data_IF_678800565026
#
_entry.id   IF_678800565026
#
_cell.length_a   1.000
_cell.length_b   1.000
_cell.length_c   1.000
_cell.angle_alpha   90.00
_cell.angle_beta   90.00
_cell.angle_gamma   90.00
#
_symmetry.space_group_name_H-M   'P 1'
#
loop_
_entity.id
_entity.type
_entity.pdbx_description
1 polymer ?
#
# COMPACT_ATOMS: atom_id res chain seq x y z
N UNK A 1 1.21 21.55 30.27
CA UNK A 1 1.99 22.02 29.56
C UNK A 1 2.00 20.39 28.70
N UNK A 2 0.64 20.69 27.95
CA UNK A 2 0.22 18.93 27.41
C UNK A 2 1.23 19.03 25.96
N UNK A 3 2.01 18.19 25.48
CA UNK A 3 2.54 18.15 24.40
C UNK A 3 1.34 17.27 23.32
N UNK A 4 1.33 18.17 22.56
CA UNK A 4 0.94 17.65 21.40
C UNK A 4 1.34 16.32 20.80
N UNK A 5 0.91 15.04 21.10
CA UNK A 5 1.68 13.71 20.47
C UNK A 5 1.25 14.20 18.84
N UNK A 6 2.51 14.72 18.14
CA UNK A 6 2.38 14.48 16.69
C UNK A 6 1.91 13.04 16.04
N UNK A 7 0.72 12.76 15.75
CA UNK A 7 0.42 11.73 14.83
C UNK A 7 1.52 11.86 14.22
N UNK A 8 1.90 10.63 13.58
CA UNK A 8 2.77 10.38 12.25
C UNK A 8 1.85 10.42 11.24
N UNK A 9 1.57 11.02 10.26
CA UNK A 9 0.56 11.63 9.01
C UNK A 9 0.68 10.18 8.11
N UNK A 10 1.80 9.16 8.29
CA UNK A 10 2.35 8.31 7.37
C UNK A 10 2.42 9.28 6.30
N UNK A 11 3.43 8.37 5.18
CA UNK A 11 4.08 9.04 3.56
C UNK A 11 2.95 8.52 2.86
N UNK A 12 2.27 10.37 2.21
CA UNK A 12 1.51 10.23 1.61
C UNK A 12 2.19 10.28 -0.18
N UNK A 13 1.79 9.82 -0.99
CA UNK A 13 2.55 9.62 -2.46
C UNK A 13 1.11 10.14 -3.57
N UNK A 14 1.60 11.29 -3.97
CA UNK A 14 0.73 11.03 -5.45
C UNK A 14 0.74 9.60 -6.63
N UNK A 15 -0.42 9.57 -7.32
CA UNK A 15 0.19 8.93 -8.02
C UNK A 15 0.76 9.03 -9.07
N UNK A 16 0.98 10.87 -9.46
CA UNK A 16 1.71 11.27 -10.70
C UNK A 16 3.03 10.99 -10.37
N UNK A 17 3.39 11.20 -9.20
CA UNK A 17 4.85 10.91 -8.53
C UNK A 17 5.78 9.51 -8.28
N UNK A 18 4.48 8.62 -8.81
CA UNK A 18 4.93 7.35 -8.32
C UNK A 18 6.36 6.35 -9.09
N UNK A 19 5.95 6.73 -10.59
CA UNK A 19 7.26 6.07 -11.53
C UNK A 19 8.74 6.00 -11.29
N UNK A 20 9.03 6.75 -10.25
CA UNK A 20 10.74 6.33 -9.44
C UNK A 20 10.12 5.23 -8.76
N UNK A 21 9.27 4.70 -8.11
CA UNK A 21 8.93 3.86 -7.12
C UNK A 21 9.03 2.53 -7.92
N UNK A 22 8.24 2.31 -9.34
CA UNK A 22 8.02 1.33 -9.85
C UNK A 22 8.87 0.14 -9.45
N UNK A 23 8.57 -0.75 -9.48
CA UNK A 23 9.30 -1.58 -9.50
C UNK A 23 10.33 -1.95 -8.49
N UNK A 24 10.93 -0.89 -7.47
CA UNK A 24 11.89 -0.49 -6.43
C UNK A 24 11.19 -0.55 -5.03
N UNK A 25 9.67 -0.67 -4.80
CA UNK A 25 9.11 -0.28 -3.80
C UNK A 25 8.28 -2.29 -3.34
N UNK A 26 7.87 -2.21 -2.62
CA UNK A 26 6.68 -3.38 -2.11
C UNK A 26 5.15 -2.81 -2.45
N UNK A 27 4.96 -2.54 -3.74
CA UNK A 27 3.74 -1.83 -3.73
C UNK A 27 2.15 -2.84 -4.29
N UNK A 28 1.24 -2.71 -2.81
CA UNK A 28 0.21 -3.49 -3.09
C UNK A 28 -1.06 -3.02 -3.17
N UNK A 29 -1.64 -3.48 -4.02
CA UNK A 29 -3.05 -2.76 -4.82
C UNK A 29 -4.08 -3.19 -4.06
N UNK A 30 -4.90 -2.89 -2.97
CA UNK A 30 -5.86 -3.37 -2.28
C UNK A 30 -7.17 -3.74 -2.75
N UNK A 31 -7.41 -3.14 -3.87
CA UNK A 31 -8.60 -3.02 -4.29
C UNK A 31 -9.14 -4.64 -5.34
N UNK A 32 -10.54 -4.49 -5.25
CA UNK A 32 -11.18 -5.73 -5.77
C UNK A 32 -10.06 -6.12 -7.15
N UNK A 33 -10.29 -7.90 -7.15
CA UNK A 33 -9.61 -8.36 -8.42
C UNK A 33 -9.89 -8.25 -9.45
N UNK A 34 -11.36 -7.44 -9.82
CA UNK A 34 -11.23 -7.20 -11.39
C UNK A 34 -11.16 -6.10 -11.32
N UNK A 35 -11.60 -4.83 -10.59
CA UNK A 35 -10.70 -3.60 -10.24
C UNK A 35 -9.44 -3.72 -11.07
N UNK A 36 -8.22 -4.66 -10.33
CA UNK A 36 -6.90 -4.96 -10.86
C UNK A 36 -7.06 -5.61 -12.32
N UNK A 37 -7.77 -6.66 -12.65
CA UNK A 37 -7.64 -7.45 -14.32
C UNK A 37 -8.11 -5.90 -14.54
N UNK A 38 -8.64 -5.21 -14.49
CA UNK A 38 -9.03 -3.64 -15.34
C UNK A 38 -7.73 -2.35 -15.45
N UNK A 39 -6.54 -2.98 -14.87
CA UNK A 39 -5.21 -2.14 -14.83
C UNK A 39 -5.28 -2.11 -13.60
N UNK A 40 -4.00 -1.70 -13.55
CA UNK A 40 -2.99 -1.75 -12.50
C UNK A 40 -1.64 -1.08 -12.14
N UNK A 41 -1.18 -0.35 -11.07
CA UNK A 41 0.35 0.16 -11.67
C UNK A 41 0.80 -0.88 -11.46
N UNK A 42 2.12 -1.00 -12.45
CA UNK A 42 3.21 -1.84 -13.10
C UNK A 42 3.74 -2.07 -11.60
N UNK A 43 4.28 -3.27 -11.38
CA UNK A 43 5.02 -3.96 -10.00
C UNK A 43 4.20 -4.43 -8.94
N UNK A 44 3.16 -3.69 -8.64
CA UNK A 44 1.79 -3.69 -7.99
C UNK A 44 1.31 -5.26 -7.77
N UNK A 45 1.26 -5.84 -6.57
CA UNK A 45 0.47 -6.87 -5.77
C UNK A 45 -0.97 -7.02 -5.84
N UNK A 46 -1.35 -7.24 -6.25
CA UNK A 46 -3.30 -7.27 -5.83
C UNK A 46 -3.35 -8.46 -4.58
N UNK A 47 -3.80 -7.67 -3.33
CA UNK A 47 -3.87 -8.09 -1.97
C UNK A 47 -5.09 -7.17 -1.32
N UNK A 48 -6.45 -7.69 -2.25
CA UNK A 48 -7.81 -7.13 -2.06
C UNK A 48 -7.93 -6.99 -0.46
N UNK A 49 -8.45 -5.79 -0.09
CA UNK A 49 -8.26 -5.51 1.35
C UNK A 49 -9.57 -6.49 2.57
N UNK A 50 -9.79 -7.14 1.69
CA UNK A 50 -11.13 -8.24 2.91
C UNK A 50 -10.04 -9.35 3.40
N UNK A 51 -9.16 -9.52 1.87
CA UNK A 51 -7.67 -10.93 1.88
C UNK A 51 -6.87 -10.04 3.26
N UNK A 52 -6.65 -9.33 3.00
CA UNK A 52 -5.12 -8.66 3.84
C UNK A 52 -5.71 -8.00 5.53
N UNK A 53 -7.05 -7.77 5.61
CA UNK A 53 -7.31 -7.57 6.50
C UNK A 53 -7.91 -8.63 7.81
N UNK A 54 -7.81 -10.29 6.76
CA UNK A 54 -8.55 -11.47 7.33
C UNK A 54 -7.32 -11.84 7.45
N UNK A 55 -5.62 -11.91 7.26
CA UNK A 55 -4.97 -12.66 7.26
C UNK A 55 -3.93 -11.88 7.09
N UNK A 56 -3.10 -10.82 7.85
CA UNK A 56 -2.59 -9.87 7.70
C UNK A 56 -0.90 -10.18 7.86
N UNK A 57 -1.04 -11.28 8.79
CA UNK A 57 0.44 -11.78 8.76
C UNK A 57 1.00 -12.57 7.70
N UNK A 58 0.30 -13.24 6.70
CA UNK A 58 0.36 -13.79 6.09
C UNK A 58 1.10 -13.02 4.82
N UNK A 59 0.40 -11.65 4.53
CA UNK A 59 0.95 -10.37 3.51
C UNK A 59 2.03 -9.85 3.67
N UNK A 60 1.77 -9.28 5.36
CA UNK A 60 2.77 -8.25 5.41
C UNK A 60 3.81 -8.71 6.45
N UNK A 61 4.72 -8.14 6.54
CA UNK A 61 5.81 -8.65 7.41
C UNK A 61 6.55 -6.92 8.36
N UNK A 62 6.28 -7.14 9.21
CA UNK A 62 6.82 -5.84 10.34
C UNK A 62 7.89 -5.40 10.04
N UNK A 63 9.33 -5.92 9.67
CA UNK A 63 10.12 -5.15 9.46
C UNK A 63 10.56 -4.87 8.11
N UNK A 64 9.53 -4.47 7.01
CA UNK A 64 9.20 -4.01 5.59
C UNK A 64 8.16 -2.73 5.49
N UNK A 65 8.71 -1.79 4.55
CA UNK A 65 7.98 -0.68 4.54
C UNK A 65 7.20 -1.75 2.84
N UNK A 66 5.97 -1.12 3.08
CA UNK A 66 4.67 -1.69 2.12
C UNK A 66 3.83 -0.25 1.50
N UNK A 67 4.24 0.68 0.52
CA UNK A 67 2.98 1.44 -0.14
C UNK A 67 1.64 0.59 -0.31
N UNK A 68 0.94 1.33 -0.27
CA UNK A 68 -0.40 0.65 -0.06
C UNK A 68 -1.64 1.84 -1.03
N UNK A 69 -2.15 1.07 -2.55
CA UNK A 69 -2.82 1.85 -3.97
C UNK A 69 -4.25 1.51 -2.93
N UNK A 70 -5.22 2.50 -3.13
CA UNK A 70 -6.84 1.83 -3.61
C UNK A 70 -7.69 3.39 -4.19
#
# INVERSE_FOLDING_TARGET
MFGFLKRDEGKVINVNDIDNLIGKVELIDIREKYEYAGGSIKSAKNIPMGELLKEPDKYLNKNKEYYIMC
#
